data_IF_481849092005
#
_entry.id   IF_481849092005
#
_cell.length_a   1.000
_cell.length_b   1.000
_cell.length_c   1.000
_cell.angle_alpha   90.00
_cell.angle_beta   90.00
_cell.angle_gamma   90.00
#
_symmetry.space_group_name_H-M   'P 1'
#
loop_
_entity.id
_entity.type
_entity.pdbx_description
1 polymer ?
#
# COMPACT_ATOMS: atom_id res chain seq x y z
N UNK A 1 -25.09 0.96 -40.69
CA UNK A 1 -24.12 2.51 -39.76
C UNK A 1 -24.40 1.61 -38.46
N UNK A 2 -24.27 0.65 -37.85
CA UNK A 2 -24.17 0.80 -36.40
C UNK A 2 -23.42 1.42 -34.97
N UNK A 3 -24.60 1.97 -34.49
CA UNK A 3 -23.99 2.90 -33.81
C UNK A 3 -23.52 2.22 -31.96
N UNK A 4 -22.04 2.57 -31.83
CA UNK A 4 -21.73 1.99 -31.11
C UNK A 4 -21.88 2.13 -29.61
N UNK A 5 -22.47 1.45 -28.58
CA UNK A 5 -23.31 1.47 -27.35
C UNK A 5 -22.15 2.82 -26.58
N UNK A 6 -23.70 3.11 -25.86
CA UNK A 6 -22.88 4.32 -24.79
C UNK A 6 -22.00 3.70 -24.03
N UNK A 7 -21.90 2.52 -23.41
CA UNK A 7 -20.94 2.15 -22.59
C UNK A 7 -19.74 2.16 -23.19
N UNK A 8 -19.27 1.65 -24.73
CA UNK A 8 -17.87 1.60 -24.84
C UNK A 8 -17.72 3.38 -25.57
N UNK A 9 -17.87 4.07 -25.29
CA UNK A 9 -17.95 5.68 -25.18
C UNK A 9 -17.47 6.66 -23.98
N UNK A 10 -18.07 5.48 -22.69
CA UNK A 10 -17.94 6.36 -21.10
C UNK A 10 -16.34 5.30 -20.96
N UNK A 11 -15.92 4.39 -21.32
CA UNK A 11 -14.53 3.35 -21.15
C UNK A 11 -13.87 3.85 -22.05
N UNK A 12 -13.92 4.86 -23.31
CA UNK A 12 -13.05 5.37 -24.31
C UNK A 12 -12.80 6.99 -23.84
N UNK A 13 -14.03 7.30 -22.83
CA UNK A 13 -13.67 8.81 -22.31
C UNK A 13 -12.79 8.83 -21.13
N UNK A 14 -13.26 7.65 -20.40
CA UNK A 14 -12.42 7.19 -18.76
C UNK A 14 -10.67 6.98 -19.25
N UNK A 15 -10.45 6.48 -20.58
CA UNK A 15 -8.94 5.90 -20.69
C UNK A 15 -8.46 7.50 -21.12
N UNK A 16 -9.15 8.14 -22.36
CA UNK A 16 -8.36 9.58 -22.33
C UNK A 16 -8.17 10.28 -21.23
N UNK A 17 -9.00 10.16 -19.85
CA UNK A 17 -8.68 11.07 -19.00
C UNK A 17 -7.66 10.77 -18.24
N UNK A 18 -7.72 9.34 -18.02
CA UNK A 18 -6.82 8.66 -17.26
C UNK A 18 -5.20 9.04 -17.97
N UNK A 19 -5.32 9.17 -19.79
CA UNK A 19 -3.82 9.45 -20.27
C UNK A 19 -3.77 10.78 -20.33
N UNK A 20 -4.65 11.78 -20.21
CA UNK A 20 -4.12 13.17 -20.03
C UNK A 20 -3.82 13.64 -18.72
N UNK A 21 -4.40 13.37 -17.79
CA UNK A 21 -3.47 14.40 -16.60
C UNK A 21 -2.11 13.32 -16.18
N UNK A 22 -1.85 12.41 -17.01
CA UNK A 22 -0.43 11.80 -16.70
C UNK A 22 0.58 12.99 -17.50
N UNK A 23 0.59 13.31 -18.45
CA UNK A 23 1.53 14.46 -19.02
C UNK A 23 1.90 15.50 -19.10
N UNK A 24 1.52 16.10 -17.92
CA UNK A 24 1.90 17.58 -17.87
C UNK A 24 2.46 18.20 -16.45
N UNK A 25 3.12 16.94 -15.99
CA UNK A 25 3.74 17.38 -14.63
C UNK A 25 4.42 16.54 -14.01
N UNK A 26 5.26 15.78 -15.39
CA UNK A 26 6.66 15.15 -14.70
C UNK A 26 7.93 16.24 -15.44
N UNK A 27 7.90 17.14 -14.50
CA UNK A 27 9.64 17.84 -14.04
C UNK A 27 10.61 16.72 -13.84
N UNK A 28 11.05 15.36 -14.50
CA UNK A 28 12.03 14.32 -14.17
C UNK A 28 13.20 14.95 -14.70
N UNK A 29 14.28 15.12 -13.58
CA UNK A 29 15.01 15.49 -13.86
C UNK A 29 15.72 13.77 -13.44
N UNK A 30 16.09 13.22 -14.92
CA UNK A 30 16.64 12.07 -15.02
C UNK A 30 17.87 11.92 -15.15
N UNK A 31 18.63 11.89 -14.08
CA UNK A 31 20.08 11.32 -13.64
C UNK A 31 19.99 10.52 -12.26
N UNK A 32 20.05 9.20 -12.31
CA UNK A 32 20.15 8.45 -11.62
C UNK A 32 19.93 6.89 -12.50
N UNK A 33 20.85 6.25 -13.17
CA UNK A 33 21.02 5.24 -13.41
C UNK A 33 20.84 4.28 -11.79
N UNK A 34 19.76 3.99 -11.05
CA UNK A 34 19.72 2.87 -10.05
C UNK A 34 18.68 2.30 -10.61
N UNK A 35 19.46 0.84 -11.17
CA UNK A 35 18.36 -0.32 -11.35
C UNK A 35 17.92 -1.10 -9.86
N UNK A 36 17.15 -0.33 -9.34
CA UNK A 36 16.50 -0.45 -8.54
C UNK A 36 15.13 -1.29 -8.42
N UNK A 37 15.18 -2.39 -8.71
CA UNK A 37 13.75 -3.65 -8.79
C UNK A 37 12.78 -3.39 -7.18
N UNK A 38 13.30 -2.78 -6.93
CA UNK A 38 12.35 -2.48 -5.64
C UNK A 38 12.09 -1.08 -5.83
N UNK A 39 10.26 -0.71 -5.39
CA UNK A 39 9.69 0.53 -5.14
C UNK A 39 8.96 0.55 -3.84
N UNK A 40 8.55 1.60 -3.12
CA UNK A 40 8.09 1.71 -2.25
C UNK A 40 6.58 2.69 -2.78
N UNK A 41 5.40 1.56 -2.29
CA UNK A 41 4.25 2.41 -2.17
C UNK A 41 3.83 2.82 -0.46
N UNK A 42 3.50 4.10 -0.66
CA UNK A 42 3.18 4.41 0.49
C UNK A 42 2.22 5.44 0.49
N UNK A 43 1.54 6.15 1.31
CA UNK A 43 0.33 7.00 1.34
C UNK A 43 -0.05 7.36 2.68
N UNK A 44 -0.45 8.99 2.40
CA UNK A 44 -1.05 9.98 3.95
C UNK A 44 -2.10 10.73 3.68
N UNK A 45 -3.19 10.02 4.40
CA UNK A 45 -4.42 11.60 4.11
C UNK A 45 -4.53 11.82 5.52
N UNK A 46 -5.06 12.99 5.70
CA UNK A 46 -5.38 14.04 7.18
C UNK A 46 -6.81 13.39 7.39
N UNK A 47 -7.34 11.77 8.35
CA UNK A 47 -8.95 11.68 8.14
C UNK A 47 -8.71 11.60 9.87
N UNK A 48 -9.93 11.81 10.23
CA UNK A 48 -10.01 11.04 11.84
C UNK A 48 -9.14 9.43 11.99
N UNK A 49 -7.89 9.16 13.06
CA UNK A 49 -7.21 8.35 12.73
C UNK A 49 -7.68 7.60 13.86
N UNK A 50 -6.75 6.09 14.31
CA UNK A 50 -6.41 5.56 15.68
C UNK A 50 -6.05 6.68 16.72
N UNK A 51 -4.72 7.19 16.17
CA UNK A 51 -3.50 8.49 16.83
C UNK A 51 -3.50 9.94 15.87
N UNK A 52 -3.48 10.65 16.92
CA UNK A 52 -3.85 11.78 16.67
C UNK A 52 -2.33 12.93 15.81
N UNK A 53 -2.63 13.55 15.45
CA UNK A 53 -2.13 14.51 13.97
C UNK A 53 -0.71 14.60 15.01
N UNK A 54 -0.33 14.61 16.54
CA UNK A 54 0.73 14.73 17.10
C UNK A 54 1.76 13.29 16.94
N UNK A 55 0.89 12.70 17.18
CA UNK A 55 1.36 11.22 16.81
C UNK A 55 2.26 11.33 15.29
N UNK A 56 1.86 11.53 14.65
CA UNK A 56 2.25 11.29 13.06
C UNK A 56 3.30 12.16 13.04
N UNK A 57 3.07 13.42 13.29
CA UNK A 57 3.95 14.28 13.33
C UNK A 57 5.96 13.81 13.90
N UNK A 58 5.44 12.87 15.28
CA UNK A 58 6.52 12.36 15.86
C UNK A 58 7.71 11.48 15.43
N UNK A 59 6.22 10.28 14.52
CA UNK A 59 6.70 9.09 13.70
C UNK A 59 7.27 9.30 12.53
N UNK A 60 7.19 10.76 11.57
CA UNK A 60 7.25 11.23 10.23
C UNK A 60 8.53 11.62 10.45
N UNK A 61 9.36 11.95 11.76
CA UNK A 61 10.48 12.25 11.52
C UNK A 61 11.78 11.12 11.79
N UNK A 62 10.79 9.66 11.84
CA UNK A 62 11.53 8.58 11.49
C UNK A 62 11.07 7.69 10.13
N UNK A 63 10.39 7.45 10.54
CA UNK A 63 9.46 6.20 9.57
C UNK A 63 9.42 6.33 8.26
N UNK A 64 9.16 7.81 8.26
CA UNK A 64 9.36 8.51 6.96
C UNK A 64 10.98 8.62 5.71
N UNK A 65 12.09 8.46 6.62
CA UNK A 65 13.29 8.09 6.66
C UNK A 65 14.06 6.90 5.47
N UNK A 66 13.33 5.88 5.35
CA UNK A 66 13.32 4.81 4.60
C UNK A 66 14.03 5.11 3.03
N UNK A 67 15.63 5.07 2.60
CA UNK A 67 16.66 5.50 1.42
C UNK A 67 15.78 4.35 0.51
N UNK A 68 14.57 3.99 0.26
CA UNK A 68 14.38 3.67 -0.89
C UNK A 68 13.39 4.82 -1.91
N UNK A 69 13.20 4.27 -3.50
CA UNK A 69 12.75 4.58 -4.45
C UNK A 69 10.61 5.05 -4.03
N UNK A 70 10.42 5.62 -3.87
CA UNK A 70 8.88 5.78 -3.04
C UNK A 70 8.22 6.34 -3.62
N UNK A 71 6.60 5.84 -4.14
CA UNK A 71 5.12 6.44 -4.44
C UNK A 71 5.04 6.74 -3.48
N UNK A 72 4.75 8.24 -3.36
CA UNK A 72 3.88 8.18 -1.88
C UNK A 72 2.79 9.52 -2.49
N UNK A 73 1.53 8.69 -1.56
CA UNK A 73 0.18 8.71 -2.28
C UNK A 73 -0.39 9.43 -1.02
N UNK A 74 -1.06 11.07 -1.46
CA UNK A 74 -1.74 11.85 -0.84
C UNK A 74 -3.40 13.14 -1.10
N UNK A 75 -4.12 13.38 -0.38
CA UNK A 75 -5.41 14.35 -0.61
C UNK A 75 -4.80 14.99 -1.66
N UNK A 76 -3.31 16.23 -1.67
CA UNK A 76 -3.54 16.97 -1.89
C UNK A 76 -2.86 17.89 -1.78
N UNK A 77 -1.89 19.21 -2.82
CA UNK A 77 -0.68 19.48 -2.74
C UNK A 77 -0.67 19.64 -1.08
N UNK A 78 -1.68 20.08 -0.64
CA UNK A 78 -1.01 20.82 0.82
C UNK A 78 -0.30 19.31 1.61
N UNK A 79 -0.64 18.40 1.66
CA UNK A 79 -0.16 16.84 2.28
C UNK A 79 0.82 16.80 1.67
N UNK A 80 1.16 16.51 0.36
CA UNK A 80 2.66 16.57 -0.49
C UNK A 80 3.81 17.57 0.62
N UNK A 81 2.96 18.98 0.15
CA UNK A 81 3.91 19.98 1.24
C UNK A 81 4.36 19.12 2.31
N UNK A 82 3.53 19.04 2.94
CA UNK A 82 3.47 18.63 4.37
C UNK A 82 4.75 16.98 4.78
N UNK A 83 4.31 16.24 4.12
CA UNK A 83 5.49 14.91 3.95
C UNK A 83 7.19 15.34 2.96
N UNK A 84 7.04 16.30 2.63
CA UNK A 84 8.20 16.53 1.39
C UNK A 84 9.15 16.95 3.29
N UNK A 85 8.46 17.93 3.94
CA UNK A 85 9.50 18.17 5.28
C UNK A 85 10.21 17.00 6.43
N UNK A 86 9.51 15.76 5.89
CA UNK A 86 10.37 14.81 6.84
C UNK A 86 11.47 13.99 5.45
N UNK A 87 10.53 13.96 4.41
CA UNK A 87 11.00 12.61 3.09
C UNK A 87 12.68 13.66 2.56
N UNK A 88 12.59 15.07 2.61
CA UNK A 88 14.04 15.55 2.17
C UNK A 88 14.05 15.20 0.72
N UNK A 89 15.31 14.83 0.40
CA UNK A 89 16.21 14.80 -0.32
C UNK A 89 15.98 12.89 -0.80
N UNK A 90 15.04 12.31 -0.12
CA UNK A 90 15.12 11.03 -0.22
C UNK A 90 14.01 10.78 -2.15
N UNK A 91 14.56 9.76 -2.84
CA UNK A 91 13.96 9.40 -3.84
C UNK A 91 12.17 9.15 -3.88
N UNK A 92 11.82 10.39 -3.92
CA UNK A 92 10.50 10.11 -3.56
C UNK A 92 9.08 11.02 -5.06
N UNK A 93 8.59 10.04 -5.81
CA UNK A 93 7.49 10.31 -6.55
C UNK A 93 6.20 11.07 -6.05
N UNK A 94 5.59 12.03 -5.63
CA UNK A 94 4.52 12.59 -5.14
C UNK A 94 3.15 12.43 -6.08
N UNK A 95 1.97 11.53 -5.55
CA UNK A 95 1.27 11.37 -6.33
C UNK A 95 -0.11 11.92 -5.77
N UNK A 96 -1.15 13.24 -6.10
CA UNK A 96 -2.45 13.56 -5.84
C UNK A 96 -2.97 12.77 -5.69
N UNK A 97 -4.03 11.49 -4.91
CA UNK A 97 -4.82 10.65 -4.98
C UNK A 97 -5.72 11.03 -3.67
N UNK A 98 -6.97 11.43 -4.55
CA UNK A 98 -7.99 12.09 -3.67
C UNK A 98 -8.84 10.78 -2.89
N UNK A 99 -8.99 10.62 -1.90
CA UNK A 99 -9.87 9.80 -1.23
C UNK A 99 -11.52 9.74 -2.26
N UNK A 100 -11.80 10.40 -2.61
CA UNK A 100 -13.00 10.54 -3.40
C UNK A 100 -12.92 9.49 -5.08
N UNK A 101 -11.16 9.19 -5.10
CA UNK A 101 -11.33 8.57 -6.45
C UNK A 101 -10.96 6.83 -5.80
N UNK A 102 -10.77 6.70 -4.24
CA UNK A 102 -10.90 5.23 -3.98
C UNK A 102 -11.19 4.29 -4.77
N UNK A 103 -10.87 3.41 -4.87
CA UNK A 103 -11.60 2.16 -5.74
C UNK A 103 -12.60 1.56 -4.48
N UNK A 104 -12.21 1.56 -3.60
CA UNK A 104 -13.05 1.26 -1.95
C UNK A 104 -14.57 1.89 -1.73
N UNK A 105 -14.55 3.08 -2.73
CA UNK A 105 -15.48 3.64 -2.64
C UNK A 105 -17.01 2.81 -2.89
N UNK A 106 -16.53 2.06 -4.39
CA UNK A 106 -17.23 0.98 -4.88
C UNK A 106 -17.77 0.15 -3.82
N UNK A 107 -17.16 -0.48 -2.68
CA UNK A 107 -17.81 -1.67 -2.03
C UNK A 107 -18.03 -1.54 -0.82
N UNK A 108 -16.93 -0.10 -0.38
CA UNK A 108 -16.78 -0.53 1.20
C UNK A 108 -18.15 0.21 1.54
N UNK A 109 -18.75 -0.74 2.96
CA UNK A 109 -20.04 -0.43 3.68
C UNK A 109 -19.81 0.70 4.99
N UNK A 110 -19.97 1.81 4.87
CA UNK A 110 -20.04 2.65 5.89
C UNK A 110 -20.23 2.07 7.09
N UNK A 111 -20.82 0.70 7.54
CA UNK A 111 -21.15 -0.08 8.70
C UNK A 111 -19.93 -1.16 9.16
N UNK A 112 -19.08 -0.68 8.44
CA UNK A 112 -18.11 -1.68 8.80
C UNK A 112 -16.67 -0.76 10.07
N UNK A 113 -17.20 -0.36 10.62
CA UNK A 113 -16.61 0.53 11.50
C UNK A 113 -16.54 -0.48 13.35
N UNK A 114 -15.94 0.22 13.80
CA UNK A 114 -16.12 -0.40 15.40
C UNK A 114 -14.72 0.88 15.98
N UNK A 115 -15.16 1.35 17.00
CA UNK A 115 -14.47 2.69 17.93
C UNK A 115 -13.02 2.52 18.09
N UNK A 116 -12.58 1.14 18.51
CA UNK A 116 -11.09 0.69 18.58
C UNK A 116 -10.20 0.69 16.91
N UNK A 117 -11.18 0.08 16.38
CA UNK A 117 -10.26 -1.04 15.39
C UNK A 117 -10.46 -0.82 14.52
N UNK A 118 -11.66 -0.27 13.77
CA UNK A 118 -11.59 0.83 12.61
C UNK A 118 -12.59 1.88 12.68
N UNK A 119 -11.76 2.92 13.43
CA UNK A 119 -12.75 4.16 14.11
C UNK A 119 -13.41 5.10 13.24
N UNK A 120 -12.94 5.09 11.70
CA UNK A 120 -13.64 5.86 10.55
C UNK A 120 -13.89 5.07 9.41
N UNK A 121 -14.37 5.43 8.46
CA UNK A 121 -14.94 4.77 7.26
C UNK A 121 -13.63 5.09 6.27
N UNK A 122 -13.30 6.10 6.44
CA UNK A 122 -12.10 6.73 5.46
C UNK A 122 -11.05 6.22 5.71
N UNK A 123 -10.58 5.59 6.97
CA UNK A 123 -9.52 4.79 7.55
C UNK A 123 -9.31 3.56 7.01
N UNK A 124 -10.69 2.93 7.07
CA UNK A 124 -11.08 1.15 6.60
C UNK A 124 -10.59 1.15 5.18
N UNK A 125 -10.93 2.32 4.78
CA UNK A 125 -10.97 2.75 3.25
C UNK A 125 -9.97 2.89 2.75
N UNK A 126 -8.68 3.52 3.24
CA UNK A 126 -7.78 3.51 3.34
C UNK A 126 -6.46 1.90 3.01
N UNK A 127 -7.15 1.54 4.18
CA UNK A 127 -6.43 -0.17 4.46
C UNK A 127 -6.91 -0.89 3.41
N UNK A 128 -7.90 -0.78 2.84
CA UNK A 128 -8.48 -1.33 1.18
C UNK A 128 -7.56 -1.15 0.07
N UNK A 129 -7.39 0.15 -0.10
CA UNK A 129 -6.98 0.92 -1.08
C UNK A 129 -5.27 0.33 -1.20
N UNK A 130 -4.62 -0.29 -0.44
CA UNK A 130 -3.24 -0.71 -0.26
C UNK A 130 -3.04 -1.25 -1.52
N UNK A 131 -3.57 -2.48 -1.85
CA UNK A 131 -3.00 -3.78 -2.97
C UNK A 131 -3.91 -3.00 -4.13
N UNK A 132 -4.53 -1.58 -4.30
CA UNK A 132 -4.80 -1.66 -5.48
C UNK A 132 -4.10 -0.38 -5.95
N UNK A 133 -3.79 0.43 -4.97
CA UNK A 133 -2.34 1.62 -5.16
C UNK A 133 -1.08 0.95 -5.65
N UNK A 134 -0.49 -0.46 -4.79
CA UNK A 134 0.44 -1.14 -5.99
C UNK A 134 -0.11 -1.72 -7.41
N UNK A 135 -1.09 -2.09 -7.96
CA UNK A 135 -1.60 -2.60 -8.85
C UNK A 135 -1.19 -0.86 -9.52
N UNK A 136 -1.77 0.29 -9.10
CA UNK A 136 -1.86 0.99 -10.03
C UNK A 136 -0.61 1.33 -10.40
N UNK A 137 0.81 1.28 -9.25
CA UNK A 137 1.54 1.96 -9.20
C UNK A 137 2.71 0.82 -10.53
N UNK A 138 2.40 -0.41 -10.55
CA UNK A 138 2.62 -1.27 -11.70
C UNK A 138 2.34 -1.07 -12.75
N UNK A 139 1.09 -0.62 -12.99
CA UNK A 139 0.44 -0.38 -14.59
C UNK A 139 0.98 0.81 -14.95
N UNK A 140 0.77 1.70 -14.26
CA UNK A 140 0.89 3.30 -15.06
C UNK A 140 2.67 3.92 -14.98
N UNK A 141 3.47 3.64 -13.44
CA UNK A 141 4.25 4.51 -13.38
C UNK A 141 5.79 3.23 -13.30
N UNK A 142 5.76 2.24 -12.87
CA UNK A 142 6.97 1.72 -13.16
C UNK A 142 6.80 0.06 -13.55
N UNK A 143 6.58 -0.19 -14.84
CA UNK A 143 6.21 -1.60 -15.32
C UNK A 143 7.30 -2.48 -15.51
N UNK A 144 8.87 -1.65 -14.74
CA UNK A 144 9.94 -2.86 -15.16
C UNK A 144 10.22 -3.20 -13.62
N UNK A 145 9.80 -2.82 -12.28
CA UNK A 145 10.04 -2.82 -10.96
C UNK A 145 9.97 -4.37 -10.76
N UNK A 146 10.71 -5.15 -10.12
CA UNK A 146 10.07 -6.64 -9.90
C UNK A 146 9.75 -6.95 -8.73
N UNK A 147 9.77 -5.95 -7.28
CA UNK A 147 9.20 -6.19 -5.75
C UNK A 147 8.64 -4.81 -5.62
N UNK A 148 7.37 -4.63 -5.50
CA UNK A 148 6.45 -3.66 -4.85
C UNK A 148 6.48 -3.95 -3.20
N UNK A 149 6.71 -2.75 -2.39
CA UNK A 149 6.37 -2.94 -0.91
C UNK A 149 5.32 -1.86 -1.30
N UNK A 150 4.01 -2.38 -0.14
CA UNK A 150 3.37 -1.30 1.12
C UNK A 150 4.43 -0.88 2.27
N UNK A 151 4.23 -0.20 2.31
CA UNK A 151 4.70 0.60 3.73
C UNK A 151 3.91 1.64 4.30
N UNK A 152 2.61 1.49 5.26
CA UNK A 152 2.77 2.47 5.95
C UNK A 152 3.44 3.76 6.17
N UNK A 153 2.81 4.91 6.00
CA UNK A 153 3.90 6.23 6.45
C UNK A 153 4.28 6.16 8.14
N UNK A 154 3.34 5.62 8.86
CA UNK A 154 3.51 5.57 10.31
C UNK A 154 4.14 4.33 10.57
N UNK A 155 4.97 3.22 9.95
CA UNK A 155 5.65 2.22 10.18
C UNK A 155 6.16 1.53 11.58
N UNK A 156 5.48 0.65 12.45
CA UNK A 156 5.30 0.75 13.72
C UNK A 156 6.90 0.45 14.05
N UNK A 157 8.10 -0.36 13.58
CA UNK A 157 9.18 -0.74 14.10
C UNK A 157 10.10 0.82 13.53
N UNK A 158 9.84 1.99 13.11
CA UNK A 158 10.74 3.39 12.99
C UNK A 158 9.52 4.49 13.55
N UNK A 159 9.03 3.94 14.41
CA UNK A 159 8.18 4.73 14.92
C UNK A 159 9.11 5.72 16.47
N UNK A 160 10.36 5.61 16.65
CA UNK A 160 11.20 6.26 17.88
C UNK A 160 12.66 5.85 17.54
N UNK A 161 12.89 5.59 16.18
CA UNK A 161 14.44 5.37 15.66
C UNK A 161 14.24 5.36 14.20
N UNK A 162 15.49 6.19 13.63
CA UNK A 162 15.10 5.79 12.02
C UNK A 162 15.49 4.57 11.62
N UNK A 163 15.12 4.40 10.50
CA UNK A 163 15.73 3.03 9.50
C UNK A 163 17.08 2.84 9.18
N UNK A 164 18.14 2.16 9.01
CA UNK A 164 19.55 2.46 8.29
C UNK A 164 19.52 3.13 7.18
N UNK A 165 20.24 3.82 6.85
CA UNK A 165 20.59 5.26 6.12
C UNK A 165 20.66 4.35 4.77
N UNK A 166 21.21 3.30 4.38
CA UNK A 166 21.31 2.40 3.55
C UNK A 166 19.88 2.52 2.82
N UNK A 167 19.89 1.59 1.09
CA UNK A 167 19.09 1.07 0.97
C UNK A 167 18.60 -0.04 1.08
N UNK A 168 17.26 -0.91 0.98
CA UNK A 168 17.07 -1.85 0.96
C UNK A 168 18.16 -2.65 0.19
N UNK A 169 18.48 -3.86 0.59
CA UNK A 169 19.11 -5.23 -0.17
C UNK A 169 18.71 -5.92 -1.32
N UNK A 170 18.99 -5.68 -2.26
CA UNK A 170 18.05 -6.30 -3.47
C UNK A 170 19.20 -7.67 -3.89
N UNK A 171 19.82 -8.13 -2.90
CA UNK A 171 20.27 -9.45 -3.10
C UNK A 171 19.38 -10.38 -1.90
N UNK A 172 18.59 -9.78 -0.68
CA UNK A 172 17.86 -10.33 -0.18
C UNK A 172 16.39 -10.43 -0.57
N UNK A 173 16.24 -9.29 -1.23
CA UNK A 173 14.98 -9.33 -2.09
C UNK A 173 14.80 -10.30 -2.90
N UNK A 174 15.93 -10.56 -3.81
CA UNK A 174 16.29 -11.42 -5.13
C UNK A 174 16.02 -13.05 -4.34
N UNK A 175 15.97 -13.02 -2.78
CA UNK A 175 16.12 -14.58 -2.64
C UNK A 175 14.38 -14.62 -1.97
N UNK A 176 13.31 -13.79 -2.02
CA UNK A 176 12.11 -14.03 -2.23
C UNK A 176 11.78 -14.56 -3.19
N UNK A 177 10.74 -15.15 -2.89
CA UNK A 177 9.96 -16.04 -3.33
C UNK A 177 9.13 -15.06 -4.46
N UNK A 178 8.63 -15.45 -5.31
CA UNK A 178 8.43 -14.48 -6.40
C UNK A 178 6.35 -14.81 -6.86
N UNK A 179 6.34 -16.11 -6.45
CA UNK A 179 4.93 -16.52 -6.19
C UNK A 179 4.50 -16.29 -5.29
N UNK A 180 4.96 -15.75 -4.51
CA UNK A 180 4.04 -15.61 -2.99
C UNK A 180 3.67 -13.73 -2.40
N UNK A 181 2.69 -13.81 -1.69
CA UNK A 181 2.74 -12.47 -0.84
C UNK A 181 3.25 -13.07 0.54
N UNK A 182 4.93 -11.66 0.47
CA UNK A 182 5.04 -11.54 2.04
C UNK A 182 4.69 -11.05 2.78
N UNK A 183 4.85 -11.65 3.95
CA UNK A 183 4.16 -11.05 5.16
C UNK A 183 5.37 -10.91 6.65
N UNK A 184 4.25 -10.13 8.11
CA UNK A 184 4.44 -10.61 8.68
C UNK A 184 3.56 -10.60 9.64
N UNK A 185 3.47 -11.37 10.79
CA UNK A 185 2.90 -11.65 11.39
C UNK A 185 2.83 -10.99 12.76
N UNK A 186 1.16 -10.47 13.62
CA UNK A 186 1.54 -9.46 14.84
C UNK A 186 2.43 -10.71 15.89
N UNK A 187 2.83 -10.22 16.68
CA UNK A 187 3.60 -11.14 17.67
C UNK A 187 2.67 -11.56 18.41
N UNK A 188 1.16 -11.25 18.80
CA UNK A 188 -0.01 -12.05 19.09
C UNK A 188 -0.89 -12.12 18.40
N UNK A 189 -0.93 -13.59 17.42
CA UNK A 189 -2.01 -13.61 16.04
C UNK A 189 -3.24 -13.55 17.43
N UNK A 190 -4.31 -13.68 16.92
CA UNK A 190 -5.66 -14.59 16.75
C UNK A 190 -6.25 -14.95 15.94
N UNK A 191 -7.54 -15.00 15.99
CA UNK A 191 -8.47 -16.15 15.08
C UNK A 191 -8.60 -15.10 14.09
N UNK A 192 -9.17 -13.84 14.20
CA UNK A 192 -9.00 -13.01 13.11
C UNK A 192 -8.16 -11.78 12.59
N UNK A 193 -6.67 -12.21 12.94
CA UNK A 193 -6.03 -11.03 12.90
C UNK A 193 -4.49 -11.86 12.56
N UNK A 194 -4.00 -12.53 11.53
CA UNK A 194 -2.80 -13.15 11.54
C UNK A 194 -1.75 -12.21 10.69
N UNK A 195 -2.30 -11.23 9.99
CA UNK A 195 -1.42 -10.37 9.06
C UNK A 195 -1.24 -9.02 9.89
N UNK A 196 0.05 -8.41 9.74
CA UNK A 196 0.75 -7.26 9.66
C UNK A 196 0.23 -6.14 8.99
N UNK A 197 -0.92 -5.48 8.82
CA UNK A 197 -1.15 -4.29 7.93
C UNK A 197 -0.74 -3.60 7.29
N UNK A 198 0.96 -3.02 7.87
CA UNK A 198 1.80 -2.26 7.86
C UNK A 198 2.84 -2.36 6.99
N UNK A 199 3.31 -3.13 6.35
CA UNK A 199 3.96 -3.74 5.14
C UNK A 199 3.77 -5.13 4.87
N UNK A 200 3.67 -5.03 3.11
CA UNK A 200 3.20 -5.78 2.12
C UNK A 200 4.22 -5.96 1.44
N UNK A 201 5.02 -7.03 0.98
CA UNK A 201 6.04 -7.42 -0.65
C UNK A 201 5.43 -8.42 -1.35
N UNK A 202 4.99 -8.13 -2.35
CA UNK A 202 4.36 -8.46 -3.29
C UNK A 202 5.31 -8.39 -4.82
N UNK A 203 5.83 -9.83 -5.17
CA UNK A 203 6.35 -9.59 -6.92
C UNK A 203 5.18 -9.07 -8.20
N UNK A 204 6.16 -8.22 -8.59
CA UNK A 204 4.95 -7.59 -9.91
C UNK A 204 4.03 -8.76 -10.78
N UNK A 205 4.44 -9.67 -10.91
CA UNK A 205 3.72 -10.51 -11.72
C UNK A 205 2.31 -11.66 -10.66
N UNK A 206 2.74 -11.28 -9.31
CA UNK A 206 1.48 -11.82 -8.47
C UNK A 206 0.55 -10.45 -8.25
N UNK A 207 1.11 -9.54 -8.28
CA UNK A 207 0.09 -8.19 -8.08
C UNK A 207 -1.55 -8.81 -8.77
N UNK A 208 -1.78 -8.77 -9.90
CA UNK A 208 -2.89 -8.80 -10.43
C UNK A 208 -3.56 -9.79 -10.02
N UNK A 209 -2.68 -10.85 -9.54
CA UNK A 209 -3.62 -12.41 -8.97
C UNK A 209 -3.82 -11.95 -7.31
N UNK A 210 -3.34 -11.33 -6.58
CA UNK A 210 -3.41 -11.25 -5.03
C UNK A 210 -4.63 -10.18 -5.44
N UNK A 211 -4.38 -8.81 -6.40
CA UNK A 211 -5.70 -7.91 -6.33
C UNK A 211 -7.14 -8.51 -6.67
N UNK A 212 -7.20 -9.55 -7.54
CA UNK A 212 -8.37 -9.85 -7.90
C UNK A 212 -8.66 -11.10 -6.82
N UNK A 213 -7.98 -11.60 -6.25
CA UNK A 213 -8.68 -12.84 -5.25
C UNK A 213 -8.83 -11.71 -3.97
N UNK A 214 -8.62 -10.25 -3.80
CA UNK A 214 -8.46 -10.02 -2.62
C UNK A 214 -9.68 -9.41 -2.55
N UNK A 215 -10.11 -9.13 -3.73
CA UNK A 215 -11.72 -8.31 -3.92
C UNK A 215 -12.49 -9.49 -4.20
N UNK A 216 -12.25 -10.57 -4.54
CA UNK A 216 -13.34 -11.91 -4.20
C UNK A 216 -13.37 -12.22 -2.90
N UNK A 217 -12.35 -12.35 -1.87
CA UNK A 217 -12.75 -12.21 -0.30
C UNK A 217 -13.78 -11.05 0.15
N UNK A 218 -13.53 -9.58 -0.06
CA UNK A 218 -14.18 -8.65 0.47
C UNK A 218 -15.68 -9.41 0.01
N UNK A 219 -15.87 -9.81 -0.93
CA UNK A 219 -16.94 -9.90 -1.01
C UNK A 219 -17.81 -10.90 -0.07
N UNK A 220 -16.96 -11.92 -0.33
CA UNK A 220 -16.62 -13.57 0.52
C UNK A 220 -17.26 -13.30 2.02
N UNK A 221 -16.38 -12.00 2.31
CA UNK A 221 -16.16 -11.39 4.10
C UNK A 221 -17.31 -10.60 4.41
N UNK A 222 -18.08 -9.84 3.50
CA UNK A 222 -19.20 -9.27 3.18
C UNK A 222 -20.32 -9.87 3.48
N UNK A 223 -20.57 -11.01 2.17
CA UNK A 223 -21.96 -11.85 2.26
C UNK A 223 -21.93 -12.81 3.60
N UNK A 224 -20.74 -13.03 4.08
CA UNK A 224 -20.72 -14.46 5.73
C UNK A 224 -20.54 -13.71 6.88
N UNK A 225 -20.02 -12.42 7.01
CA UNK A 225 -19.82 -11.84 8.31
C UNK A 225 -20.56 -10.46 8.18
N UNK A 226 -20.60 -9.22 7.41
CA UNK A 226 -20.93 -8.02 7.27
C UNK A 226 -21.08 -7.22 8.62
N UNK A 227 -19.55 -7.20 8.83
CA UNK A 227 -19.50 -6.57 10.26
C UNK A 227 -18.00 -6.06 10.26
N UNK A 228 -17.72 -4.86 11.76
CA UNK A 228 -16.46 -4.12 11.07
C UNK A 228 -15.04 -4.74 10.77
N UNK A 229 -15.13 -6.33 11.15
CA UNK A 229 -13.64 -7.27 10.98
C UNK A 229 -13.72 -6.87 8.90
N UNK A 230 -14.70 -7.01 8.20
CA UNK A 230 -14.44 -6.38 7.36
C UNK A 230 -14.13 -5.59 6.70
N UNK A 231 -13.87 -3.99 7.72
CA UNK A 231 -13.11 -3.02 7.39
C UNK A 231 -11.79 -2.52 7.59
N UNK A 232 -11.21 -3.85 8.10
CA UNK A 232 -9.69 -3.87 8.07
C UNK A 232 -9.16 -5.38 6.46
N UNK A 233 -8.09 -4.42 6.13
CA UNK A 233 -7.36 -5.31 5.21
C UNK A 233 -6.66 -6.42 5.99
N UNK A 234 -6.32 -6.74 7.24
CA UNK A 234 -5.82 -7.73 7.77
C UNK A 234 -6.68 -8.94 7.92
N UNK A 235 -7.85 -8.90 8.40
CA UNK A 235 -9.03 -9.54 8.56
C UNK A 235 -9.42 -10.07 6.82
N UNK A 236 -9.48 -9.38 5.74
CA UNK A 236 -9.37 -10.08 4.38
C UNK A 236 -8.46 -10.72 4.16
N UNK A 237 -7.19 -10.26 4.35
CA UNK A 237 -5.73 -10.71 4.25
C UNK A 237 -6.11 -12.20 4.97
N UNK A 238 -6.34 -12.28 6.25
CA UNK A 238 -6.24 -13.31 7.18
C UNK A 238 -7.12 -14.43 6.39
N UNK A 239 -8.12 -14.33 5.83
CA UNK A 239 -9.63 -15.10 5.63
C UNK A 239 -8.69 -15.85 4.57
N UNK A 240 -8.23 -15.28 3.51
CA UNK A 240 -7.27 -15.22 2.61
C UNK A 240 -6.45 -16.76 2.58
N UNK A 241 -5.78 -16.22 3.57
CA UNK A 241 -4.57 -17.00 3.80
C UNK A 241 -5.17 -18.73 4.16
N UNK A 242 -6.04 -18.37 5.38
CA UNK A 242 -6.54 -20.08 5.52
C UNK A 242 -6.49 -20.66 4.30
N UNK A 243 -7.66 -20.09 2.79
CA UNK A 243 -7.96 -20.99 2.01
C UNK A 243 -7.13 -20.96 0.68
N UNK A 244 -5.75 -20.36 0.87
CA UNK A 244 -4.54 -20.19 0.35
C UNK A 244 -3.29 -19.95 0.85
N UNK A 245 -2.93 -21.11 1.33
CA UNK A 245 -1.83 -20.76 2.09
C UNK A 245 -0.55 -20.81 1.67
N UNK A 246 -0.81 -21.23 0.49
CA UNK A 246 0.37 -21.61 -0.51
C UNK A 246 0.67 -20.74 -0.91
N UNK A 247 -0.47 -19.28 -0.99
CA UNK A 247 0.44 -18.08 -1.80
C UNK A 247 0.82 -16.97 -0.56
N UNK A 248 1.52 -17.63 0.01
CA UNK A 248 1.48 -16.65 1.51
C UNK A 248 2.64 -17.17 2.10
N UNK A 249 4.00 -16.12 2.39
CA UNK A 249 5.49 -16.72 2.98
C UNK A 249 5.33 -15.56 4.16
N UNK A 250 5.84 -16.32 5.20
CA UNK A 250 6.08 -15.01 6.42
C UNK A 250 7.45 -15.01 6.49
N UNK A 251 7.94 -13.75 6.39
CA UNK A 251 8.92 -13.51 5.78
C UNK A 251 9.84 -12.82 7.77
N UNK A 252 8.68 -12.14 8.58
CA UNK A 252 8.84 -12.13 9.59
C UNK A 252 8.38 -11.92 10.63
N UNK A 253 8.27 -11.53 12.41
CA UNK A 253 7.36 -11.74 13.06
C UNK A 253 7.24 -9.98 14.02
N UNK A 254 6.07 -9.19 13.90
CA UNK A 254 5.87 -8.26 14.55
C UNK A 254 5.24 -7.42 13.32
N UNK A 255 4.82 -6.47 13.76
CA UNK A 255 4.28 -5.44 13.05
C UNK A 255 5.30 -3.80 12.41
N UNK A 256 5.25 -4.25 11.19
CA UNK A 256 6.49 -3.78 10.02
C UNK A 256 7.96 -4.33 9.62
N UNK A 257 7.80 -5.74 10.76
CA UNK A 257 9.44 -6.20 10.61
C UNK A 257 9.70 -6.36 9.30
N UNK A 258 9.21 -7.65 8.43
CA UNK A 258 9.51 -7.51 7.52
C UNK A 258 10.28 -6.47 6.44
N UNK A 259 9.95 -4.95 6.52
CA UNK A 259 10.98 -4.58 6.07
C UNK A 259 12.12 -4.15 7.14
N UNK A 260 12.43 -4.19 8.13
CA UNK A 260 13.29 -4.91 8.89
C UNK A 260 14.36 -5.44 8.77
N UNK A 261 13.64 -7.09 8.09
CA UNK A 261 14.39 -7.97 7.71
C UNK A 261 15.22 -7.75 6.60
N UNK A 262 14.57 -6.77 5.65
CA UNK A 262 15.15 -7.01 4.24
C UNK A 262 16.91 -5.93 4.73
N UNK A 263 16.99 -5.16 6.06
CA UNK A 263 17.77 -4.78 6.47
C UNK A 263 18.90 -5.93 7.01
N UNK A 264 18.55 -6.52 8.01
CA UNK A 264 19.15 -7.28 8.94
C UNK A 264 20.25 -8.25 8.59
N UNK A 265 19.71 -8.36 6.94
CA UNK A 265 20.43 -9.68 6.39
C UNK A 265 22.41 -8.67 6.14
N UNK A 266 22.90 -7.77 6.56
CA UNK A 266 23.84 -7.48 6.40
C UNK A 266 24.86 -7.29 7.72
N UNK A 267 24.29 -8.16 8.94
CA UNK A 267 25.39 -8.46 9.79
C UNK A 267 26.27 -9.41 9.19
#
# INVERSE_FOLDING_TARGET
MEGRSESERYERKERRISTHILKDDVGVQRNMEVIDNITIISGYWRIPNKYSHDHYNQWFQYSLKINQLTYFFCENQEEIDYIKQFRDELPTIYIIYPLARFNSNRFYNPHWIHPTHVPSSDLGKIWHEKIHLMKLVKDNYQPDQEFFIWCDAGVCVYRDHAPPPIRLNLKDINSLPHDKFCYSDPEHPYEHHNFSGTVYIIHRDLIDTIYDLYMEYVDKCAEKYNDWRCGSDQFILTEMMKDHPHLFYKLACGYGMNIQALYDTYV
#
